data_IF_413452334158
#
_entry.id   IF_413452334158
#
_cell.length_a   1.000
_cell.length_b   1.000
_cell.length_c   1.000
_cell.angle_alpha   90.00
_cell.angle_beta   90.00
_cell.angle_gamma   90.00
#
_symmetry.space_group_name_H-M   'P 1'
#
loop_
_entity.id
_entity.type
_entity.pdbx_description
1 polymer ?
#
# COMPACT_ATOMS: atom_id res chain seq x y z
N UNK A 1 -39.14 -27.67 -5.04
CA UNK A 1 -37.75 -29.31 -4.94
C UNK A 1 -36.49 -28.98 -6.31
N UNK A 2 -35.58 -28.38 -5.43
CA UNK A 2 -34.87 -28.28 -4.11
C UNK A 2 -33.58 -27.43 -4.49
N UNK A 3 -33.91 -26.50 -3.76
CA UNK A 3 -32.33 -26.62 -2.62
C UNK A 3 -30.77 -26.34 -3.62
N UNK A 4 -30.88 -25.09 -4.04
CA UNK A 4 -29.67 -24.11 -5.29
C UNK A 4 -29.15 -23.98 -3.18
N UNK A 5 -28.28 -25.10 -2.93
CA UNK A 5 -27.46 -24.60 -1.65
C UNK A 5 -26.27 -24.25 -2.65
N UNK A 6 -26.28 -22.75 -2.30
CA UNK A 6 -24.94 -21.94 -2.75
C UNK A 6 -23.85 -21.97 -1.74
N UNK A 7 -23.44 -23.07 -1.38
CA UNK A 7 -22.34 -23.32 -0.61
C UNK A 7 -21.50 -21.61 -0.43
N UNK A 8 -21.51 -21.39 0.76
CA UNK A 8 -20.88 -20.29 1.15
C UNK A 8 -18.91 -20.80 0.99
N UNK A 9 -18.56 -20.67 -0.42
CA UNK A 9 -17.16 -21.01 -0.90
C UNK A 9 -17.37 -19.49 -1.52
N UNK A 10 -16.15 -18.89 -0.33
CA UNK A 10 -15.44 -17.46 -0.29
C UNK A 10 -15.15 -17.09 -2.07
N UNK A 11 -16.29 -17.38 -3.26
CA UNK A 11 -15.17 -17.22 -4.27
C UNK A 11 -15.04 -15.70 -4.56
N UNK A 12 -13.73 -15.04 -3.99
CA UNK A 12 -13.36 -13.73 -4.09
C UNK A 12 -13.25 -13.59 -5.98
N UNK A 13 -13.88 -12.87 -6.10
CA UNK A 13 -13.89 -12.25 -7.39
C UNK A 13 -12.44 -12.11 -7.88
N UNK A 14 -11.99 -12.16 -9.20
CA UNK A 14 -10.76 -12.35 -9.37
C UNK A 14 -9.65 -11.09 -9.05
N UNK A 15 -10.68 -10.13 -9.17
CA UNK A 15 -10.32 -8.54 -8.84
C UNK A 15 -9.73 -8.67 -7.28
N UNK A 16 -10.65 -8.82 -6.66
CA UNK A 16 -10.80 -8.82 -5.19
C UNK A 16 -9.02 -9.77 -4.82
N UNK A 17 -9.28 -10.61 -5.13
CA UNK A 17 -7.75 -11.51 -5.45
C UNK A 17 -6.58 -11.25 -5.98
N UNK A 18 -6.51 -10.35 -7.01
CA UNK A 18 -5.21 -9.63 -6.91
C UNK A 18 -5.11 -8.78 -5.92
N UNK A 19 -5.91 -8.10 -5.82
CA UNK A 19 -5.69 -7.20 -4.42
C UNK A 19 -5.01 -7.57 -3.30
N UNK A 20 -5.68 -8.69 -3.05
CA UNK A 20 -5.24 -9.24 -1.31
C UNK A 20 -3.77 -10.00 -1.92
N UNK A 21 -3.79 -10.35 -3.05
CA UNK A 21 -2.34 -10.64 -3.14
C UNK A 21 -0.70 -9.79 -3.41
N UNK A 22 -1.48 -8.49 -4.04
CA UNK A 22 -0.49 -7.98 -3.65
C UNK A 22 -0.33 -6.94 -2.23
N UNK A 23 -1.40 -6.69 -1.61
CA UNK A 23 -1.30 -6.68 0.11
C UNK A 23 -0.06 -8.00 0.57
N UNK A 24 -0.57 -8.69 0.65
CA UNK A 24 0.18 -10.12 0.98
C UNK A 24 1.59 -10.00 0.75
N UNK A 25 1.92 -9.76 -0.71
CA UNK A 25 2.93 -9.30 -0.87
C UNK A 25 3.52 -8.26 -0.19
N UNK A 26 3.09 -7.03 -0.46
CA UNK A 26 3.48 -5.75 0.27
C UNK A 26 4.11 -6.59 1.66
N UNK A 27 3.12 -7.30 2.63
CA UNK A 27 3.48 -7.49 4.17
C UNK A 27 4.77 -8.36 3.87
N UNK A 28 4.53 -9.53 2.45
CA UNK A 28 6.12 -10.79 3.38
C UNK A 28 6.94 -10.10 2.94
N UNK A 29 7.19 -8.57 1.95
CA UNK A 29 8.40 -7.84 1.93
C UNK A 29 8.87 -6.67 2.65
N UNK A 30 7.65 -6.30 3.58
CA UNK A 30 8.49 -5.60 4.97
C UNK A 30 8.41 -6.94 5.72
N UNK A 31 8.31 -7.35 5.83
CA UNK A 31 8.44 -8.64 6.86
C UNK A 31 9.96 -9.73 6.77
N UNK A 32 10.20 -9.46 5.23
CA UNK A 32 11.77 -9.97 4.85
C UNK A 32 12.57 -8.69 5.23
N UNK A 33 12.42 -7.44 5.33
CA UNK A 33 13.36 -6.25 5.48
C UNK A 33 13.70 -6.55 7.02
N UNK A 34 12.14 -6.26 7.48
CA UNK A 34 12.88 -6.73 9.42
C UNK A 34 13.86 -7.28 9.70
N UNK A 35 14.61 -8.68 9.26
CA UNK A 35 15.78 -9.65 9.82
C UNK A 35 17.20 -8.76 9.17
N UNK A 36 16.15 -8.13 7.90
CA UNK A 36 17.86 -7.51 7.16
C UNK A 36 18.27 -6.28 7.78
N UNK A 37 17.55 -5.61 8.37
CA UNK A 37 17.37 -4.60 8.88
C UNK A 37 18.32 -4.60 10.13
N UNK A 38 17.47 -5.31 11.14
CA UNK A 38 18.27 -6.10 12.06
C UNK A 38 19.66 -6.25 11.86
N UNK A 39 20.06 -7.10 11.35
CA UNK A 39 21.43 -7.59 11.18
C UNK A 39 22.35 -6.26 10.47
N UNK A 40 21.74 -5.86 9.85
CA UNK A 40 22.14 -4.65 8.85
C UNK A 40 22.83 -3.63 10.31
N UNK A 41 21.85 -3.25 11.58
CA UNK A 41 22.29 -2.55 12.70
C UNK A 41 23.23 -3.23 13.17
N UNK A 42 23.10 -4.39 13.43
CA UNK A 42 23.91 -4.87 14.65
C UNK A 42 25.74 -6.09 13.94
N UNK A 43 25.64 -5.24 12.45
CA UNK A 43 27.01 -5.52 12.23
C UNK A 43 28.11 -4.29 12.72
N UNK A 44 29.17 -5.23 13.21
CA UNK A 44 29.99 -4.68 13.81
C UNK A 44 31.11 -4.26 12.79
N UNK A 45 31.95 -3.31 12.95
CA UNK A 45 32.80 -2.40 12.17
C UNK A 45 34.03 -3.60 11.60
N UNK A 46 34.60 -3.38 10.85
CA UNK A 46 35.65 -4.80 10.37
C UNK A 46 36.82 -4.08 10.98
N UNK A 47 37.49 -5.17 11.68
CA UNK A 47 39.26 -5.28 12.54
C UNK A 47 40.19 -5.12 11.97
N UNK A 48 40.33 -5.69 10.92
CA UNK A 48 41.83 -5.59 9.32
C UNK A 48 42.36 -4.07 9.31
N UNK A 49 40.58 -3.47 8.56
CA UNK A 49 41.52 -2.24 7.64
C UNK A 49 40.52 -1.29 7.43
N UNK A 50 40.34 -0.20 7.96
CA UNK A 50 39.71 0.81 7.71
C UNK A 50 39.21 1.74 8.54
N UNK A 51 38.58 3.26 7.99
CA UNK A 51 38.75 4.24 9.34
C UNK A 51 37.72 4.02 10.55
N UNK A 52 37.36 2.91 10.33
CA UNK A 52 36.52 2.63 11.68
C UNK A 52 36.91 1.18 12.52
N UNK A 53 38.57 1.48 12.53
CA UNK A 53 38.69 -0.21 13.04
C UNK A 53 39.09 0.43 14.67
N UNK A 54 39.14 1.92 14.74
CA UNK A 54 39.63 2.32 16.02
C UNK A 54 38.10 2.04 17.12
N UNK A 55 37.39 1.87 17.04
CA UNK A 55 36.10 1.43 17.65
C UNK A 55 35.64 0.14 17.27
N UNK A 56 36.39 -0.73 16.73
CA UNK A 56 36.18 -1.86 16.95
C UNK A 56 36.66 -3.02 18.04
N UNK A 57 37.28 -2.57 18.56
CA UNK A 57 37.21 -2.99 19.96
C UNK A 57 36.04 -2.85 21.51
N UNK A 58 35.72 -2.03 21.33
CA UNK A 58 34.92 -1.69 22.07
C UNK A 58 33.22 -2.78 21.88
N UNK A 59 32.78 -3.15 22.99
CA UNK A 59 31.71 -4.41 22.96
C UNK A 59 30.32 -4.12 22.35
N UNK A 60 30.21 -3.07 22.81
CA UNK A 60 28.80 -2.32 21.96
C UNK A 60 28.93 -1.22 20.67
N UNK A 61 30.22 -1.30 20.22
CA UNK A 61 30.24 -0.41 19.19
C UNK A 61 29.91 -0.91 17.67
N UNK A 62 28.55 -1.14 17.67
CA UNK A 62 27.60 -1.10 16.07
C UNK A 62 28.20 0.08 14.89
N UNK A 63 28.16 -0.53 14.06
CA UNK A 63 28.05 0.34 12.26
C UNK A 63 27.01 1.58 12.79
N UNK A 64 25.94 1.24 12.70
CA UNK A 64 24.75 2.05 13.31
C UNK A 64 25.39 3.59 14.60
N UNK A 65 26.53 3.12 15.48
CA UNK A 65 26.68 4.42 16.21
C UNK A 65 28.12 5.28 15.57
N UNK A 66 28.58 4.46 14.47
CA UNK A 66 29.87 5.09 13.62
C UNK A 66 28.87 6.23 12.96
N UNK A 67 28.00 6.05 12.41
CA UNK A 67 26.95 6.63 11.33
C UNK A 67 26.48 7.91 12.16
N UNK A 68 26.64 7.60 13.25
CA UNK A 68 25.76 8.65 14.35
C UNK A 68 26.29 9.32 15.08
N UNK A 69 27.68 9.15 14.96
CA UNK A 69 28.56 10.06 15.16
C UNK A 69 29.21 11.10 14.56
N UNK A 70 29.54 10.41 12.98
CA UNK A 70 29.88 11.10 11.63
C UNK A 70 29.27 12.33 11.39
N UNK A 71 27.32 11.50 11.60
CA UNK A 71 26.33 12.51 11.43
C UNK A 71 26.35 14.00 12.50
N UNK A 72 26.94 13.56 13.65
CA UNK A 72 27.12 14.50 15.01
C UNK A 72 27.83 15.54 14.42
N UNK A 73 28.83 15.18 13.52
CA UNK A 73 29.87 16.36 13.74
C UNK A 73 29.52 17.54 12.22
N UNK A 74 28.90 16.85 11.83
CA UNK A 74 27.81 17.95 11.10
C UNK A 74 27.17 19.25 11.64
N UNK A 75 27.41 20.30 11.02
CA UNK A 75 27.11 21.65 12.09
C UNK A 75 26.17 21.86 11.84
N UNK A 76 25.04 21.32 11.56
CA UNK A 76 23.47 21.48 11.56
C UNK A 76 23.01 19.83 12.26
N UNK A 77 23.38 20.00 13.47
CA UNK A 77 22.72 19.07 15.01
C UNK A 77 21.20 18.93 14.94
N UNK A 78 20.78 20.12 14.54
CA UNK A 78 18.95 19.96 14.94
C UNK A 78 18.40 18.91 13.26
N UNK A 79 18.96 19.02 12.40
CA UNK A 79 18.77 19.23 10.85
C UNK A 79 18.96 17.06 11.23
N UNK A 80 19.96 16.92 11.89
CA UNK A 80 20.50 15.69 11.87
C UNK A 80 19.60 15.00 13.47
N UNK A 81 19.19 15.18 13.99
CA UNK A 81 18.40 14.82 15.36
C UNK A 81 16.93 14.91 14.74
N UNK A 82 16.35 15.50 13.74
CA UNK A 82 15.28 15.58 13.05
C UNK A 82 15.07 14.24 12.08
N UNK A 83 16.28 14.06 11.08
CA UNK A 83 16.48 12.84 10.44
C UNK A 83 16.47 11.39 11.28
N UNK A 84 17.10 11.44 12.18
CA UNK A 84 17.57 10.03 13.32
C UNK A 84 16.01 10.13 13.61
N UNK A 85 15.12 11.05 14.18
CA UNK A 85 13.92 10.90 14.52
C UNK A 85 13.00 10.57 13.50
N UNK A 86 13.25 10.59 12.44
CA UNK A 86 12.01 10.47 11.08
C UNK A 86 12.71 9.16 10.73
N UNK A 87 13.65 8.84 10.41
CA UNK A 87 13.90 7.28 10.34
C UNK A 87 14.23 6.26 11.15
N UNK A 88 13.60 6.73 12.35
CA UNK A 88 13.33 5.53 13.91
C UNK A 88 12.21 4.56 13.31
N UNK A 89 12.97 3.39 13.64
CA UNK A 89 11.94 2.32 13.40
C UNK A 89 10.79 2.55 14.16
N UNK A 90 10.56 3.09 15.19
CA UNK A 90 9.33 3.92 16.02
C UNK A 90 8.75 4.38 14.96
N UNK A 91 8.99 5.67 14.34
CA UNK A 91 8.20 6.33 13.29
C UNK A 91 7.79 5.76 11.79
N UNK A 92 9.15 4.89 11.33
CA UNK A 92 8.43 4.06 10.33
C UNK A 92 7.84 2.88 9.98
N UNK A 93 8.00 1.99 11.18
CA UNK A 93 6.44 1.19 11.14
C UNK A 93 5.10 1.48 11.21
N UNK A 94 4.56 2.71 12.07
CA UNK A 94 3.39 2.97 12.28
C UNK A 94 3.05 3.79 10.46
N UNK A 95 4.20 4.87 10.21
CA UNK A 95 3.99 5.07 8.95
C UNK A 95 3.70 4.29 7.57
N UNK A 96 4.11 3.14 7.74
CA UNK A 96 3.95 2.07 6.70
C UNK A 96 2.90 1.66 6.90
N UNK A 97 2.20 1.87 7.91
CA UNK A 97 1.05 0.75 8.63
C UNK A 97 -0.06 1.19 8.30
N UNK A 98 0.17 3.22 8.18
CA UNK A 98 -0.94 3.77 7.96
C UNK A 98 -0.63 4.36 5.85
N UNK A 99 0.53 4.24 5.03
CA UNK A 99 0.41 3.58 4.08
C UNK A 99 0.27 3.06 3.66
N UNK A 100 0.01 1.51 3.97
CA UNK A 100 -0.87 0.05 3.72
C UNK A 100 -2.66 0.19 3.90
N UNK A 101 -2.75 0.99 5.02
CA UNK A 101 -4.07 1.68 5.13
C UNK A 101 -4.83 2.28 4.05
N UNK A 102 -3.84 3.45 3.67
CA UNK A 102 -4.45 4.19 2.71
C UNK A 102 -4.42 3.64 1.38
N UNK A 103 -3.40 2.74 0.80
CA UNK A 103 -3.47 1.85 -0.50
C UNK A 103 -4.95 1.34 -0.22
N UNK A 104 -5.11 0.44 0.79
CA UNK A 104 -6.36 -0.21 0.89
C UNK A 104 -7.47 0.26 0.50
N UNK A 105 -8.09 1.75 1.50
CA UNK A 105 -8.77 2.62 1.02
C UNK A 105 -9.05 3.38 -0.32
N UNK A 106 -7.84 3.36 -0.88
CA UNK A 106 -7.69 4.33 -2.72
C UNK A 106 -8.59 3.05 -3.27
N UNK A 107 -8.18 1.79 -2.97
CA UNK A 107 -8.19 0.81 -3.49
C UNK A 107 -10.08 0.54 -3.48
N UNK A 108 -10.32 0.31 -2.36
CA UNK A 108 -11.75 -0.28 -2.35
C UNK A 108 -12.69 1.19 -3.07
N UNK A 109 -12.60 2.88 -2.63
CA UNK A 109 -12.88 3.35 -3.19
C UNK A 109 -12.93 3.44 -5.32
N UNK A 110 -11.93 3.41 -5.99
CA UNK A 110 -11.50 2.73 -6.93
C UNK A 110 -12.37 1.66 -7.67
N UNK A 111 -12.31 0.86 -7.11
CA UNK A 111 -13.44 -0.33 -7.40
C UNK A 111 -15.10 0.43 -7.06
N UNK A 112 -15.29 0.89 -6.04
CA UNK A 112 -16.93 1.35 -6.22
C UNK A 112 -17.03 2.76 -7.17
N UNK A 113 -15.96 3.61 -7.71
CA UNK A 113 -16.54 4.77 -8.89
C UNK A 113 -16.15 3.44 -10.06
N UNK A 114 -15.90 2.76 -10.26
CA UNK A 114 -16.05 1.45 -11.91
C UNK A 114 -16.89 0.59 -11.66
N UNK A 115 -17.71 0.81 -10.63
CA UNK A 115 -19.21 -0.09 -10.69
C UNK A 115 -20.00 1.15 -10.60
N UNK A 116 -19.86 2.36 -10.21
CA UNK A 116 -21.04 3.25 -10.82
C UNK A 116 -20.50 3.76 -11.92
N UNK A 117 -19.81 4.14 -12.67
CA UNK A 117 -19.42 4.13 -14.23
C UNK A 117 -19.95 3.26 -14.87
N UNK A 118 -20.01 2.36 -14.89
CA UNK A 118 -20.84 0.69 -15.24
C UNK A 118 -22.28 0.94 -15.71
N UNK A 119 -22.75 1.01 -14.67
CA UNK A 119 -24.20 1.67 -14.12
C UNK A 119 -25.01 2.92 -14.95
N UNK A 120 -23.64 3.94 -14.93
CA UNK A 120 -24.05 5.16 -15.88
C UNK A 120 -24.13 4.92 -17.28
N UNK A 121 -23.26 4.35 -17.68
CA UNK A 121 -23.34 3.36 -18.77
C UNK A 121 -24.54 2.90 -19.70
N UNK A 122 -24.81 2.10 -18.42
CA UNK A 122 -26.09 1.04 -19.23
C UNK A 122 -27.34 2.82 -19.01
N UNK A 123 -27.57 2.87 -18.14
CA UNK A 123 -28.42 4.04 -18.09
C UNK A 123 -28.94 4.90 -19.44
N UNK A 124 -27.44 5.41 -19.55
CA UNK A 124 -27.49 6.30 -20.84
C UNK A 124 -28.19 4.96 -22.17
N UNK A 125 -27.36 4.06 -21.92
CA UNK A 125 -27.32 3.32 -23.43
C UNK A 125 -28.69 2.93 -23.11
N UNK A 126 -29.87 2.52 -22.35
CA UNK A 126 -30.91 2.55 -22.03
C UNK A 126 -31.88 3.96 -22.83
N UNK A 127 -31.27 4.79 -22.19
CA UNK A 127 -32.15 6.02 -22.62
C UNK A 127 -32.14 6.37 -23.91
N UNK A 128 -31.03 6.10 -24.85
CA UNK A 128 -30.68 6.41 -25.85
C UNK A 128 -31.42 5.64 -26.90
N UNK A 129 -32.09 4.13 -26.37
CA UNK A 129 -32.67 3.42 -27.11
C UNK A 129 -33.79 3.63 -26.86
N UNK A 130 -34.98 3.76 -26.00
CA UNK A 130 -35.94 4.39 -25.36
C UNK A 130 -35.68 5.86 -26.92
N UNK A 131 -35.66 6.97 -26.87
CA UNK A 131 -35.29 8.23 -27.66
C UNK A 131 -35.44 7.39 -28.86
N UNK A 132 -34.62 6.43 -29.51
CA UNK A 132 -34.71 6.23 -31.17
C UNK A 132 -36.29 5.23 -31.18
N UNK A 133 -36.46 4.59 -30.27
CA UNK A 133 -37.85 4.21 -30.40
C UNK A 133 -39.02 4.91 -30.64
N UNK A 134 -38.72 5.98 -29.77
CA UNK A 134 -39.99 7.51 -29.67
C UNK A 134 -39.98 8.42 -31.05
N UNK A 135 -38.65 8.20 -31.58
CA UNK A 135 -38.50 9.09 -32.61
C UNK A 135 -38.72 8.25 -33.96
N UNK A 136 -38.49 6.81 -33.85
CA UNK A 136 -39.09 6.40 -35.29
C UNK A 136 -40.21 5.75 -34.79
N UNK A 137 -40.82 5.48 -34.30
CA UNK A 137 -42.36 5.51 -34.12
C UNK A 137 -43.41 6.72 -33.54
N UNK A 138 -43.86 7.57 -33.88
CA UNK A 138 -44.19 8.40 -33.56
C UNK A 138 -45.99 8.05 -32.69
N UNK A 139 -46.72 6.57 -32.85
CA UNK A 139 -47.81 6.70 -32.45
C UNK A 139 -47.68 5.81 -31.33
N UNK A 140 -46.39 5.37 -30.64
CA UNK A 140 -46.85 4.84 -29.02
C UNK A 140 -46.79 5.91 -27.68
N UNK A 141 -46.27 7.35 -28.11
CA UNK A 141 -45.98 8.04 -27.35
C UNK A 141 -47.56 8.50 -26.10
N UNK A 142 -48.53 7.82 -27.67
CA UNK A 142 -50.24 7.85 -26.84
C UNK A 142 -50.77 7.13 -25.78
N UNK A 143 -49.96 6.15 -25.39
CA UNK A 143 -50.11 4.71 -24.71
C UNK A 143 -49.64 5.14 -23.25
N UNK A 144 -48.62 5.83 -23.03
CA UNK A 144 -47.93 5.96 -21.90
C UNK A 144 -48.25 7.48 -20.70
N UNK A 145 -49.53 7.62 -21.50
CA UNK A 145 -49.67 8.95 -20.37
C UNK A 145 -51.30 8.06 -19.55
#
# INVERSE_FOLDING_TARGET
>A
LAFFRKRSGLELSPARARYIFTSVLLFSFVWALLPIAFLSTSLRPSRGCGPFRLYSHEPDFYLYYSVRNVFSQVQNRILVQLLFKLTSAVVIVPLVLILILISCILIIRRNSYRGASVELYKLLYSSHKTHQLAVNNPTVMSVAL
#
